data_IF_190258167016
#
_entry.id   IF_190258167016
#
_cell.length_a   1.000
_cell.length_b   1.000
_cell.length_c   1.000
_cell.angle_alpha   90.00
_cell.angle_beta   90.00
_cell.angle_gamma   90.00
#
_symmetry.space_group_name_H-M   'P 1'
#
loop_
_entity.id
_entity.type
_entity.pdbx_description
1 polymer ?
#
# COMPACT_ATOMS: atom_id res chain seq x y z
N UNK A 1 -25.27 17.64 37.12
CA UNK A 1 -24.89 16.57 37.29
C UNK A 1 -24.70 15.87 35.98
N UNK A 2 -23.17 16.28 35.70
CA UNK A 2 -22.98 15.18 34.24
C UNK A 2 -22.88 13.54 34.58
N UNK A 3 -23.71 13.52 33.65
CA UNK A 3 -23.59 11.59 32.94
C UNK A 3 -22.08 11.40 32.65
N UNK A 4 -21.31 10.33 33.61
CA UNK A 4 -20.32 9.80 32.55
C UNK A 4 -20.30 8.23 32.56
N UNK A 5 -21.26 7.77 31.54
CA UNK A 5 -20.63 6.43 30.89
C UNK A 5 -19.10 6.06 30.93
N UNK A 6 -18.68 5.28 31.92
CA UNK A 6 -17.58 4.56 31.69
C UNK A 6 -17.94 3.76 30.14
N UNK A 7 -16.73 3.97 28.91
CA UNK A 7 -17.00 3.39 27.89
C UNK A 7 -15.75 2.13 28.00
N UNK A 8 -15.66 1.17 28.33
CA UNK A 8 -15.30 0.01 28.08
C UNK A 8 -14.23 -0.32 27.05
N UNK A 9 -13.03 0.45 26.98
CA UNK A 9 -11.98 -0.16 25.41
C UNK A 9 -11.52 -1.81 25.37
N UNK A 10 -12.60 -1.92 24.64
CA UNK A 10 -12.84 -3.59 24.43
C UNK A 10 -11.58 -3.20 23.52
N UNK A 11 -9.92 -3.42 23.81
CA UNK A 11 -9.28 -4.01 23.31
C UNK A 11 -8.96 -5.10 22.04
N UNK A 12 -9.84 -4.65 21.08
CA UNK A 12 -9.81 -5.48 20.12
C UNK A 12 -8.23 -5.91 19.46
N UNK A 13 -7.65 -6.87 20.22
CA UNK A 13 -6.67 -7.74 20.31
C UNK A 13 -6.98 -8.28 18.37
N UNK A 14 -6.24 -7.50 17.64
CA UNK A 14 -6.00 -8.53 15.95
C UNK A 14 -5.29 -9.94 16.66
N UNK A 15 -5.85 -10.79 16.75
CA UNK A 15 -4.89 -12.06 16.22
C UNK A 15 -3.59 -12.10 15.51
N UNK A 16 -2.73 -12.60 16.12
CA UNK A 16 -1.78 -12.91 15.51
C UNK A 16 -1.67 -14.20 14.56
N UNK A 17 -1.56 -14.19 13.14
CA UNK A 17 -1.74 -15.21 12.60
C UNK A 17 -0.19 -16.30 13.19
N UNK A 18 -0.60 -17.19 14.22
CA UNK A 18 0.72 -18.21 14.17
C UNK A 18 0.06 -18.49 13.27
N UNK A 19 1.93 -19.13 12.75
CA UNK A 19 2.87 -20.18 11.94
C UNK A 19 1.87 -21.12 11.28
N UNK A 20 1.97 -21.37 10.47
CA UNK A 20 2.44 -22.96 9.20
C UNK A 20 3.45 -22.87 9.22
N UNK A 21 4.11 -23.56 9.96
CA UNK A 21 5.36 -24.41 10.07
C UNK A 21 5.72 -25.46 8.89
N UNK A 22 6.89 -25.90 8.41
CA UNK A 22 6.77 -26.98 7.96
C UNK A 22 6.07 -27.37 7.15
N UNK A 23 7.18 -28.04 5.88
CA UNK A 23 7.39 -29.56 5.19
C UNK A 23 7.59 -29.32 3.97
N UNK A 24 9.28 -28.81 3.36
CA UNK A 24 9.38 -29.25 2.21
C UNK A 24 9.87 -30.48 2.45
N UNK A 25 9.07 -31.42 1.95
CA UNK A 25 8.84 -32.81 1.79
C UNK A 25 9.62 -33.04 0.23
N UNK A 26 10.64 -33.59 0.08
CA UNK A 26 11.59 -33.92 -0.76
C UNK A 26 10.27 -35.02 -1.43
N UNK A 27 9.78 -34.76 -1.91
CA UNK A 27 8.56 -35.75 -3.09
C UNK A 27 9.34 -35.85 -4.31
N UNK A 28 9.87 -37.19 -4.53
CA UNK A 28 10.58 -37.24 -5.97
C UNK A 28 9.66 -37.47 -6.73
N UNK A 29 9.27 -36.78 -7.18
CA UNK A 29 8.50 -36.35 -8.73
C UNK A 29 8.37 -37.48 -9.18
N UNK A 30 7.72 -38.44 -10.17
CA UNK A 30 7.56 -39.23 -10.94
C UNK A 30 7.19 -38.41 -12.44
N UNK A 31 8.04 -38.34 -13.47
CA UNK A 31 8.27 -38.38 -14.56
C UNK A 31 6.48 -38.14 -15.45
N UNK A 32 5.77 -37.03 -15.16
CA UNK A 32 4.39 -37.32 -15.90
C UNK A 32 3.52 -36.11 -15.91
N UNK A 33 3.44 -34.93 -15.51
CA UNK A 33 2.81 -33.80 -15.07
C UNK A 33 3.06 -32.43 -15.70
N UNK A 34 3.20 -32.40 -16.87
CA UNK A 34 3.89 -31.27 -17.69
C UNK A 34 2.49 -30.78 -18.34
N UNK A 35 1.08 -30.85 -17.96
CA UNK A 35 0.28 -30.71 -19.36
C UNK A 35 -1.24 -29.84 -18.72
N UNK A 36 -0.88 -29.34 -17.24
CA UNK A 36 -1.90 -28.56 -16.92
C UNK A 36 -1.36 -27.58 -16.08
N UNK A 37 -0.09 -27.60 -15.34
CA UNK A 37 0.59 -26.22 -15.03
C UNK A 37 0.55 -25.24 -15.76
N UNK A 38 0.07 -25.33 -17.21
CA UNK A 38 0.25 -24.09 -18.51
C UNK A 38 -0.84 -23.09 -18.73
N UNK A 39 -1.86 -23.40 -17.69
CA UNK A 39 -3.51 -22.47 -17.98
C UNK A 39 -3.42 -21.52 -16.66
N UNK A 40 -2.47 -21.64 -16.13
CA UNK A 40 -3.16 -20.69 -14.53
C UNK A 40 -1.98 -19.58 -14.61
N UNK A 41 -0.74 -19.42 -15.19
CA UNK A 41 -0.28 -18.27 -15.57
C UNK A 41 -0.62 -16.88 -16.19
N UNK A 42 -1.98 -16.81 -15.77
CA UNK A 42 -2.75 -15.37 -16.74
C UNK A 42 -2.46 -14.43 -15.29
N UNK A 43 -1.99 -14.02 -14.68
CA UNK A 43 -2.00 -12.82 -14.12
C UNK A 43 -2.26 -11.82 -15.08
N UNK A 44 -3.71 -10.73 -15.04
CA UNK A 44 -4.15 -9.85 -15.67
C UNK A 44 -3.08 -9.14 -15.69
N UNK A 45 -1.64 -9.03 -16.32
CA UNK A 45 -1.55 -7.54 -16.74
C UNK A 45 -2.56 -6.91 -17.75
N UNK A 46 -3.12 -5.68 -17.53
CA UNK A 46 -4.59 -5.46 -17.87
C UNK A 46 -3.30 -4.26 -18.55
N UNK A 47 -3.20 -4.49 -19.92
CA UNK A 47 -2.27 -3.43 -20.77
C UNK A 47 -3.17 -1.55 -20.44
N UNK A 48 -3.86 -1.84 -19.83
CA UNK A 48 -4.39 -0.34 -19.84
C UNK A 48 -4.41 0.59 -18.74
N UNK A 49 -3.26 -0.30 -17.71
CA UNK A 49 -2.57 0.45 -16.55
C UNK A 49 -1.06 1.02 -17.09
N UNK A 50 -0.63 2.05 -16.57
CA UNK A 50 0.24 2.44 -17.45
C UNK A 50 1.65 1.79 -16.49
N UNK A 51 2.53 1.66 -17.21
CA UNK A 51 3.88 0.37 -16.64
C UNK A 51 4.46 1.54 -15.35
N UNK A 52 4.15 1.84 -14.67
CA UNK A 52 4.17 2.29 -13.28
C UNK A 52 5.40 1.15 -12.92
N UNK A 53 6.89 1.30 -12.39
CA UNK A 53 7.67 0.21 -11.90
C UNK A 53 7.02 -0.21 -10.52
N UNK A 54 7.82 -1.48 -10.01
CA UNK A 54 7.43 -1.79 -9.06
C UNK A 54 7.13 -0.90 -7.99
N UNK A 55 6.11 -1.42 -7.16
CA UNK A 55 5.31 -0.57 -5.76
C UNK A 55 7.00 -0.46 -4.79
N UNK A 56 6.95 1.02 -4.29
CA UNK A 56 7.95 1.23 -3.58
C UNK A 56 7.22 0.87 -1.78
N UNK A 57 8.63 0.25 -1.52
CA UNK A 57 8.37 -0.13 0.42
C UNK A 57 8.07 0.79 0.91
N UNK A 58 7.72 0.71 2.35
CA UNK A 58 7.34 1.34 3.37
C UNK A 58 8.69 3.02 3.77
N UNK A 59 8.12 3.69 3.57
CA UNK A 59 9.03 5.10 3.31
C UNK A 59 10.33 5.59 2.72
N UNK A 60 9.58 4.70 1.04
CA UNK A 60 10.41 4.48 0.31
C UNK A 60 9.93 5.66 -0.69
N UNK A 61 10.77 6.50 -1.73
CA UNK A 61 10.14 6.77 -3.01
C UNK A 61 9.12 6.91 -3.52
N UNK A 62 7.91 6.84 -3.70
CA UNK A 62 7.02 6.79 -4.74
C UNK A 62 6.59 7.59 -5.89
N UNK A 63 7.33 8.53 -5.93
CA UNK A 63 7.12 9.59 -6.95
C UNK A 63 6.64 9.23 -8.04
N UNK A 64 7.89 7.97 -8.52
CA UNK A 64 7.54 7.03 -10.48
C UNK A 64 6.82 6.16 -9.90
N UNK A 65 6.70 5.20 -9.21
CA UNK A 65 6.00 4.51 -8.87
C UNK A 65 4.54 4.30 -8.51
N UNK A 66 3.99 5.44 -7.95
CA UNK A 66 2.78 6.10 -7.19
C UNK A 66 2.36 5.01 -6.81
N UNK A 67 2.62 3.22 -6.04
CA UNK A 67 2.52 2.84 -5.29
C UNK A 67 2.91 2.59 -4.46
N UNK A 68 2.44 2.06 -3.42
CA UNK A 68 3.42 1.26 -2.06
C UNK A 68 2.60 -0.44 -1.76
N UNK A 69 3.97 -1.31 -1.36
CA UNK A 69 3.77 -2.98 -1.66
C UNK A 69 2.83 -3.17 -0.22
N UNK A 70 3.05 -2.36 0.77
CA UNK A 70 1.99 -2.51 1.80
C UNK A 70 0.72 -1.57 1.60
N UNK A 71 -0.55 -2.44 2.05
CA UNK A 71 -1.55 -1.59 1.67
C UNK A 71 -2.16 -0.98 2.99
N UNK A 72 -1.23 -1.07 4.29
CA UNK A 72 -1.27 0.38 4.90
C UNK A 72 -0.64 1.94 4.62
N UNK A 73 0.30 1.53 3.83
CA UNK A 73 0.73 2.46 3.03
C UNK A 73 0.13 3.29 2.35
N UNK A 74 0.36 4.65 1.97
CA UNK A 74 -0.49 5.50 0.90
C UNK A 74 0.95 5.89 0.17
N UNK A 75 0.54 6.63 -0.67
CA UNK A 75 1.91 7.15 -1.31
C UNK A 75 1.47 9.06 -1.28
N UNK A 76 2.01 9.76 -0.55
CA UNK A 76 1.69 10.75 -0.03
C UNK A 76 2.84 11.56 -0.78
N UNK A 77 2.36 12.58 -1.57
CA UNK A 77 3.36 13.56 -2.02
C UNK A 77 3.77 14.55 -1.05
N UNK A 78 5.14 15.21 -0.87
CA UNK A 78 5.38 16.46 -0.63
C UNK A 78 5.35 17.35 -0.90
N UNK A 79 6.09 17.14 -2.51
CA UNK A 79 6.00 18.41 -3.57
C UNK A 79 5.87 17.74 -4.82
N UNK A 80 6.11 18.49 -5.74
CA UNK A 80 6.16 18.31 -7.28
C UNK A 80 6.71 16.88 -7.60
N UNK A 81 7.81 17.07 -7.09
CA UNK A 81 8.67 16.31 -7.20
C UNK A 81 9.29 14.47 -6.19
N UNK A 82 8.72 15.21 -5.08
CA UNK A 82 8.92 13.52 -3.90
C UNK A 82 7.53 13.37 -3.36
N UNK A 83 7.47 12.16 -3.43
CA UNK A 83 6.50 11.43 -2.68
C UNK A 83 7.00 10.35 -2.49
N UNK A 84 6.28 9.68 -0.93
CA UNK A 84 7.09 8.67 -0.05
C UNK A 84 5.76 7.66 0.41
N UNK A 85 5.77 6.41 0.30
CA UNK A 85 5.15 5.62 1.04
C UNK A 85 4.89 5.95 2.50
N UNK A 86 3.74 6.03 3.24
CA UNK A 86 4.08 6.36 4.57
C UNK A 86 2.66 6.39 4.96
N UNK A 87 2.20 5.38 6.52
CA UNK A 87 0.62 5.19 6.89
C UNK A 87 -0.22 6.37 7.10
N UNK A 88 0.63 7.66 7.17
CA UNK A 88 -0.63 8.94 7.49
C UNK A 88 0.59 9.82 7.05
N UNK A 89 -0.12 11.35 6.65
CA UNK A 89 0.57 11.90 6.20
C UNK A 89 -0.18 13.57 6.56
N UNK A 90 0.19 14.38 7.14
CA UNK A 90 -0.09 16.33 7.34
C UNK A 90 0.58 17.22 6.54
N UNK A 91 -0.57 17.78 6.46
CA UNK A 91 -0.53 19.39 5.34
C UNK A 91 0.71 20.14 6.24
N UNK A 92 1.56 20.13 5.62
CA UNK A 92 2.72 21.19 6.04
C UNK A 92 4.31 21.14 6.18
N UNK A 93 4.95 21.84 7.04
CA UNK A 93 6.54 21.87 7.22
C UNK A 93 6.23 20.14 7.81
N UNK A 94 6.91 19.11 8.31
CA UNK A 94 7.42 18.34 9.06
C UNK A 94 8.76 19.20 9.49
N UNK A 95 8.69 19.30 11.13
CA UNK A 95 9.75 19.66 11.51
C UNK A 95 10.49 18.65 12.41
N UNK A 96 10.01 17.47 12.16
CA UNK A 96 10.76 16.15 12.62
C UNK A 96 11.41 15.64 11.62
N UNK A 97 11.69 16.27 10.76
CA UNK A 97 12.55 15.79 9.48
C UNK A 97 13.94 16.91 9.53
N UNK A 98 14.93 16.19 9.26
CA UNK A 98 16.64 16.84 9.11
C UNK A 98 16.41 18.51 8.11
N UNK A 99 16.43 19.37 8.98
CA UNK A 99 16.94 20.99 8.22
C UNK A 99 16.52 20.72 6.96
N UNK A 100 17.45 20.29 6.49
CA UNK A 100 17.81 20.22 4.87
C UNK A 100 16.34 19.47 3.72
N UNK A 101 15.38 18.75 4.69
CA UNK A 101 14.80 18.27 4.32
C UNK A 101 13.35 19.17 5.01
N UNK A 102 12.98 19.88 5.65
CA UNK A 102 12.00 20.42 6.11
C UNK A 102 11.49 21.15 5.07
N UNK A 103 10.52 20.36 4.36
CA UNK A 103 9.79 21.61 3.18
C UNK A 103 8.47 20.86 3.16
N UNK A 104 7.30 21.65 2.86
CA UNK A 104 6.14 21.69 2.92
C UNK A 104 6.01 20.01 1.67
N UNK A 105 4.68 19.57 2.41
CA UNK A 105 3.88 18.58 2.25
C UNK A 105 2.51 18.67 2.00
N UNK A 106 1.84 18.44 0.55
CA UNK A 106 0.72 18.61 0.18
C UNK A 106 0.14 17.82 0.55
N UNK A 107 1.08 16.44 1.10
CA UNK A 107 -0.15 15.14 1.20
C UNK A 107 -1.15 14.94 -0.06
N UNK A 108 -0.85 15.02 -0.88
CA UNK A 108 -1.80 14.32 -2.37
C UNK A 108 -1.51 12.81 -2.26
N UNK A 109 -2.41 12.10 -2.05
CA UNK A 109 -2.75 10.70 -2.42
C UNK A 109 -2.11 10.29 -4.11
N UNK A 110 -0.90 10.49 -4.30
CA UNK A 110 -0.11 9.44 -5.51
C UNK A 110 -0.79 8.08 -5.56
N UNK A 111 -1.93 7.84 -7.00
CA UNK A 111 -2.09 6.47 -7.50
C UNK A 111 -2.32 6.48 -8.64
N UNK A 112 -1.57 4.85 -9.26
CA UNK A 112 -1.30 4.81 -10.68
C UNK A 112 -3.10 4.95 -11.10
N UNK A 113 -4.03 4.30 -10.20
CA UNK A 113 -5.38 4.31 -10.99
C UNK A 113 -6.38 5.04 -10.52
N UNK A 114 -5.38 6.60 -11.17
CA UNK A 114 -6.42 7.83 -10.60
C UNK A 114 -7.44 7.85 -9.54
N UNK A 115 -7.66 7.13 -8.61
CA UNK A 115 -8.62 7.18 -7.94
C UNK A 115 -8.81 8.48 -6.60
N UNK A 116 -8.06 9.10 -7.33
CA UNK A 116 -8.15 10.85 -6.53
C UNK A 116 -9.93 10.87 -6.00
N UNK A 117 -10.14 10.58 -4.76
CA UNK A 117 -11.75 10.66 -4.44
C UNK A 117 -12.21 11.99 -5.54
N UNK A 118 -12.48 12.14 -6.06
CA UNK A 118 -13.54 12.97 -6.83
C UNK A 118 -14.82 11.43 -6.77
N UNK A 119 -15.62 11.61 -6.02
CA UNK A 119 -17.15 11.95 -6.35
C UNK A 119 -17.09 12.19 -7.58
N UNK A 120 -17.54 10.30 -8.60
CA UNK A 120 -17.85 10.60 -9.68
C UNK A 120 -19.49 10.88 -9.89
N UNK A 121 -19.46 12.22 -9.63
CA UNK A 121 -20.83 13.05 -10.53
C UNK A 121 -20.06 13.22 -12.00
N UNK A 122 -20.82 12.06 -12.50
CA UNK A 122 -20.91 12.60 -14.55
C UNK A 122 -22.02 13.58 -14.21
N UNK A 123 -21.10 14.78 -14.64
CA UNK A 123 -21.66 15.79 -15.22
C UNK A 123 -22.84 15.42 -16.87
N UNK A 124 -23.83 15.04 -17.02
CA UNK A 124 -24.37 15.10 -18.12
C UNK A 124 -25.27 16.47 -17.89
#
# INVERSE_FOLDING_TARGET
SSQGTHFEVEKHFCPLPTDMSGHRAVALMPLGMASLQLLLKAVATDPSSPAFGPCSGQWKNCSKSRCCSDGNFQCFEKNSVFAQCRPFCYVGVHYDEPPQYQSYWTCSIKSPLGLETSSQVSHS
#
